data_IF_697294171893
#
_entry.id   IF_697294171893
#
_cell.length_a   1.000
_cell.length_b   1.000
_cell.length_c   1.000
_cell.angle_alpha   90.00
_cell.angle_beta   90.00
_cell.angle_gamma   90.00
#
_symmetry.space_group_name_H-M   'P 1'
#
loop_
_entity.id
_entity.type
_entity.pdbx_description
1 polymer ?
#
# COMPACT_ATOMS: atom_id res chain seq x y z
N UNK A 1 50.35 -18.18 -22.16
CA UNK A 1 49.19 -19.25 -21.64
C UNK A 1 47.98 -18.18 -21.72
N UNK A 2 47.73 -17.85 -22.94
CA UNK A 2 46.25 -17.26 -23.01
C UNK A 2 45.28 -17.58 -22.50
N UNK A 3 44.79 -17.71 -21.16
CA UNK A 3 43.18 -18.05 -20.62
C UNK A 3 42.17 -17.52 -21.16
N UNK A 4 41.55 -18.55 -22.63
CA UNK A 4 40.23 -18.42 -23.19
C UNK A 4 39.31 -18.10 -22.40
N UNK A 5 39.15 -16.94 -21.64
CA UNK A 5 37.74 -17.23 -20.93
C UNK A 5 36.57 -17.73 -22.12
N UNK A 6 36.10 -19.08 -21.81
CA UNK A 6 35.03 -19.26 -22.61
C UNK A 6 33.52 -18.19 -22.33
N UNK A 7 32.47 -18.59 -23.32
CA UNK A 7 31.67 -17.50 -23.24
C UNK A 7 30.64 -18.00 -22.18
N UNK A 8 30.63 -19.18 -21.77
CA UNK A 8 30.21 -19.62 -20.60
C UNK A 8 30.78 -19.13 -19.23
N UNK A 9 32.03 -18.79 -19.11
CA UNK A 9 32.36 -17.81 -17.91
C UNK A 9 30.66 -16.56 -17.61
N UNK A 10 30.35 -15.97 -18.95
CA UNK A 10 29.52 -14.68 -18.35
C UNK A 10 28.44 -15.11 -17.98
N UNK A 11 28.01 -15.95 -17.78
CA UNK A 11 26.73 -17.13 -17.59
C UNK A 11 26.67 -17.06 -16.17
N UNK A 12 28.05 -17.27 -15.30
CA UNK A 12 28.06 -17.53 -13.90
C UNK A 12 27.26 -16.92 -12.90
N UNK A 13 28.24 -15.37 -13.22
CA UNK A 13 27.46 -14.39 -12.20
C UNK A 13 26.26 -14.27 -12.16
N UNK A 14 25.09 -14.66 -13.23
CA UNK A 14 24.04 -14.27 -13.84
C UNK A 14 23.26 -15.42 -12.66
N UNK A 15 23.36 -16.59 -13.39
CA UNK A 15 23.46 -17.85 -12.40
C UNK A 15 23.11 -17.82 -11.04
N UNK A 16 24.71 -17.52 -10.47
CA UNK A 16 25.05 -16.98 -9.00
C UNK A 16 23.29 -16.02 -8.09
N UNK A 17 23.55 -14.90 -9.08
CA UNK A 17 22.36 -13.66 -8.67
C UNK A 17 21.20 -14.62 -8.49
N UNK A 18 21.13 -15.13 -9.76
CA UNK A 18 19.58 -16.03 -9.62
C UNK A 18 19.11 -17.13 -8.50
N UNK A 19 19.80 -17.88 -8.55
CA UNK A 19 20.28 -18.91 -7.45
C UNK A 19 20.35 -18.59 -6.00
N UNK A 20 20.90 -17.11 -6.05
CA UNK A 20 21.03 -16.27 -4.74
C UNK A 20 19.56 -15.86 -4.21
N UNK A 21 18.79 -15.19 -5.16
CA UNK A 21 17.82 -14.35 -5.49
C UNK A 21 16.83 -15.08 -4.67
N UNK A 22 16.65 -16.59 -5.43
CA UNK A 22 15.91 -17.71 -5.38
C UNK A 22 15.40 -18.04 -3.73
N UNK A 23 17.08 -18.91 -3.79
CA UNK A 23 17.27 -19.14 -2.26
C UNK A 23 16.68 -17.93 -1.26
N UNK A 24 16.95 -16.54 -1.44
CA UNK A 24 16.81 -15.87 -0.94
C UNK A 24 15.32 -15.43 -0.08
N UNK A 25 14.64 -15.29 -1.06
CA UNK A 25 13.10 -15.76 -1.30
C UNK A 25 12.71 -16.90 -0.92
N UNK A 26 13.29 -17.98 -0.90
CA UNK A 26 12.68 -19.34 -0.46
C UNK A 26 12.83 -19.35 0.99
N UNK A 27 14.17 -18.95 1.43
CA UNK A 27 14.52 -19.07 3.37
C UNK A 27 13.46 -17.95 3.57
N UNK A 28 13.01 -17.13 3.22
CA UNK A 28 12.51 -16.02 3.59
C UNK A 28 10.76 -16.63 3.80
N UNK A 29 10.43 -17.20 2.95
CA UNK A 29 9.59 -17.63 2.63
C UNK A 29 9.13 -19.12 3.88
N UNK A 30 10.14 -19.85 3.76
CA UNK A 30 10.12 -20.97 4.60
C UNK A 30 10.53 -20.25 6.31
N UNK A 31 10.89 -18.91 6.34
CA UNK A 31 11.54 -18.46 7.74
C UNK A 31 10.56 -18.27 8.74
N UNK A 32 10.51 -18.96 10.28
CA UNK A 32 9.53 -18.75 10.92
C UNK A 32 9.09 -17.60 11.79
N UNK A 33 9.47 -16.31 11.42
CA UNK A 33 9.44 -15.09 12.00
C UNK A 33 8.61 -14.28 11.97
N UNK A 34 7.41 -14.16 11.02
CA UNK A 34 6.52 -13.81 10.20
C UNK A 34 5.09 -14.23 10.87
N UNK A 35 4.81 -15.42 10.89
CA UNK A 35 4.09 -16.37 11.66
C UNK A 35 3.81 -16.19 12.95
N UNK A 36 4.53 -16.33 13.46
CA UNK A 36 4.28 -16.12 14.99
C UNK A 36 4.61 -15.06 15.54
N UNK A 37 4.54 -14.01 15.30
CA UNK A 37 4.40 -12.56 15.73
C UNK A 37 2.93 -11.89 15.56
N UNK A 38 2.23 -12.28 14.58
CA UNK A 38 0.62 -12.22 13.92
C UNK A 38 -0.20 -12.77 14.89
N UNK A 39 -0.28 -13.00 15.97
CA UNK A 39 -0.91 -13.63 16.73
C UNK A 39 -2.57 -12.20 16.75
N UNK A 40 -3.78 -12.78 16.42
CA UNK A 40 -4.90 -12.07 16.30
C UNK A 40 -5.12 -11.18 17.54
N UNK A 41 -5.26 -10.05 17.43
CA UNK A 41 -5.55 -9.13 18.86
C UNK A 41 -6.83 -9.37 18.90
N UNK A 42 -6.99 -9.85 20.60
CA UNK A 42 -8.19 -9.64 21.08
C UNK A 42 -8.90 -8.37 20.84
N UNK A 43 -10.15 -8.44 20.68
CA UNK A 43 -10.97 -7.27 20.05
C UNK A 43 -10.97 -5.99 21.19
N UNK A 44 -10.64 -6.52 22.40
CA UNK A 44 -10.09 -5.35 23.58
C UNK A 44 -8.98 -4.48 23.41
N UNK A 45 -8.16 -4.98 23.07
CA UNK A 45 -6.54 -4.67 22.40
C UNK A 45 -6.96 -4.09 21.23
N UNK A 46 -7.26 -3.80 20.49
CA UNK A 46 -7.54 -3.51 19.13
C UNK A 46 -7.81 -1.82 19.35
N UNK A 47 -6.52 -1.63 18.12
CA UNK A 47 -6.81 0.59 18.55
C UNK A 47 -8.23 1.01 17.67
N UNK A 48 -8.33 2.08 17.80
CA UNK A 48 -8.91 2.91 17.45
C UNK A 48 -8.39 3.30 16.02
N UNK A 49 -8.94 3.13 14.55
CA UNK A 49 -8.58 2.96 13.20
C UNK A 49 -9.78 4.01 12.08
N UNK A 50 -9.15 4.74 11.04
CA UNK A 50 -9.50 5.67 10.26
C UNK A 50 -9.55 5.38 8.91
N UNK A 51 -9.76 4.59 8.62
CA UNK A 51 -10.03 4.47 6.85
C UNK A 51 -10.10 5.97 6.07
N UNK A 52 -9.27 6.08 5.20
CA UNK A 52 -9.76 7.36 4.25
C UNK A 52 -9.71 7.22 3.11
N UNK A 53 -10.89 7.50 2.33
CA UNK A 53 -11.13 7.43 0.90
C UNK A 53 -11.30 8.85 0.39
N UNK A 54 -9.94 8.56 -0.84
CA UNK A 54 -9.98 9.65 -1.38
C UNK A 54 -10.45 9.74 -2.79
N UNK A 55 -11.59 10.33 -3.45
CA UNK A 55 -12.48 10.34 -4.18
C UNK A 55 -12.25 11.46 -5.51
N UNK A 56 -12.17 11.27 -6.64
CA UNK A 56 -12.02 12.11 -7.57
C UNK A 56 -12.89 11.68 -9.00
N UNK A 57 -13.98 11.91 -9.01
CA UNK A 57 -14.92 11.56 -10.29
C UNK A 57 -15.26 9.41 -10.24
N UNK A 58 -15.23 9.14 -9.06
CA UNK A 58 -15.49 7.87 -8.34
C UNK A 58 -17.27 7.37 -7.94
N UNK A 59 -17.87 8.27 -8.82
CA UNK A 59 -19.74 7.47 -8.51
C UNK A 59 -19.80 5.94 -8.83
N UNK A 60 -19.22 5.58 -9.86
CA UNK A 60 -19.54 3.87 -10.04
C UNK A 60 -19.04 3.05 -9.20
N UNK A 61 -18.01 3.62 -8.03
CA UNK A 61 -17.13 2.45 -7.23
C UNK A 61 -16.68 2.89 -5.69
N UNK A 62 -17.52 4.50 -5.22
CA UNK A 62 -17.28 4.46 -4.11
C UNK A 62 -18.16 4.09 -3.75
N UNK A 63 -19.31 3.86 -3.73
CA UNK A 63 -20.53 3.01 -2.69
C UNK A 63 -19.78 1.87 -2.67
N UNK A 64 -19.91 0.98 -3.04
CA UNK A 64 -19.04 -0.80 -2.97
C UNK A 64 -17.83 -0.72 -2.01
N UNK A 65 -17.04 0.76 -2.43
CA UNK A 65 -16.06 0.84 -2.01
C UNK A 65 -16.30 0.77 -0.14
N UNK A 66 -17.42 1.88 -0.14
CA UNK A 66 -17.96 2.06 1.72
C UNK A 66 -18.37 1.10 1.75
N UNK A 67 -19.29 0.14 1.12
CA UNK A 67 -19.91 -1.04 1.64
C UNK A 67 -18.76 -2.09 2.02
N UNK A 68 -17.65 -2.12 1.05
CA UNK A 68 -17.15 -3.24 1.97
C UNK A 68 -16.14 -3.01 3.12
N UNK A 69 -15.73 -1.26 3.19
CA UNK A 69 -15.32 -1.14 4.61
C UNK A 69 -16.08 -1.28 5.99
N UNK A 70 -17.72 -0.67 5.32
CA UNK A 70 -18.47 -1.27 6.43
C UNK A 70 -19.05 -2.54 7.28
N UNK A 71 -18.70 -3.56 5.72
CA UNK A 71 -18.79 -4.89 6.42
C UNK A 71 -17.48 -5.94 6.84
N UNK A 72 -16.09 -4.87 6.84
CA UNK A 72 -15.18 -4.97 7.90
C UNK A 72 -15.57 -6.02 9.22
N UNK A 73 -15.29 -6.74 9.65
CA UNK A 73 -15.12 -7.74 10.62
C UNK A 73 -14.26 -6.71 11.98
N UNK A 74 -14.28 -5.65 12.74
CA UNK A 74 -13.98 -4.97 13.46
C UNK A 74 -15.28 -4.31 14.56
N UNK A 75 -14.66 -4.23 15.59
CA UNK A 75 -15.44 -2.84 16.83
C UNK A 75 -15.73 -2.07 15.72
N UNK A 76 -16.94 -1.37 15.70
CA UNK A 76 -17.72 -0.57 14.97
C UNK A 76 -17.56 1.06 15.54
N UNK A 77 -17.44 0.74 16.45
CA UNK A 77 -16.97 2.07 17.52
C UNK A 77 -16.01 2.71 17.07
N UNK A 78 -14.80 1.54 17.29
CA UNK A 78 -13.33 1.74 16.90
C UNK A 78 -13.07 2.05 15.36
N UNK A 79 -14.15 1.86 14.62
CA UNK A 79 -13.65 1.74 12.99
C UNK A 79 -14.39 3.23 12.42
N UNK A 80 -13.58 4.25 12.15
CA UNK A 80 -13.79 5.38 11.42
C UNK A 80 -13.84 4.88 9.87
N UNK A 81 -14.76 5.60 8.82
CA UNK A 81 -14.75 5.81 7.23
C UNK A 81 -14.87 6.98 6.94
N UNK A 82 -13.88 7.69 6.55
CA UNK A 82 -13.59 9.25 6.13
C UNK A 82 -13.55 9.13 4.74
N UNK A 83 -15.17 9.19 3.91
CA UNK A 83 -14.58 9.58 2.63
C UNK A 83 -14.71 11.11 2.35
N UNK A 84 -14.01 11.55 1.32
CA UNK A 84 -13.33 12.93 1.02
C UNK A 84 -13.13 13.07 -0.96
N UNK A 85 -14.55 13.56 -1.21
CA UNK A 85 -14.27 14.47 -2.11
C UNK A 85 -13.61 15.85 -2.76
N UNK A 86 -12.74 15.11 -3.12
CA UNK A 86 -11.67 16.08 -3.91
C UNK A 86 -12.30 17.12 -5.22
N UNK A 87 -13.12 17.32 -4.92
CA UNK A 87 -14.01 18.78 -5.91
C UNK A 87 -14.59 17.56 -7.25
N UNK A 88 -15.11 16.82 -6.98
CA UNK A 88 -15.74 15.78 -8.28
C UNK A 88 -16.69 16.61 -8.82
N UNK A 89 -16.53 16.39 -10.22
CA UNK A 89 -18.00 16.69 -11.27
C UNK A 89 -18.89 15.92 -11.68
N UNK A 90 -18.57 14.97 -11.32
CA UNK A 90 -19.83 13.73 -11.68
C UNK A 90 -20.65 13.42 -10.28
N UNK A 91 -21.34 11.97 -10.26
CA UNK A 91 -21.88 11.53 -9.36
C UNK A 91 -21.84 11.40 -8.06
N UNK A 92 -20.25 11.95 -7.79
CA UNK A 92 -19.28 11.24 -7.09
C UNK A 92 -20.34 11.57 -5.36
N UNK A 93 -20.28 12.86 -5.50
CA UNK A 93 -21.18 12.95 -4.08
C UNK A 93 -22.64 12.77 -3.63
N UNK A 94 -23.48 12.35 -4.61
CA UNK A 94 -24.63 11.49 -5.18
C UNK A 94 -24.68 10.64 -4.21
N UNK A 95 -23.35 10.13 -4.77
CA UNK A 95 -23.16 8.65 -4.14
C UNK A 95 -22.63 8.55 -2.55
N UNK A 96 -21.84 9.46 -2.41
CA UNK A 96 -21.24 9.40 -1.05
C UNK A 96 -22.47 9.38 0.39
N UNK A 97 -23.80 10.76 -0.76
CA UNK A 97 -24.68 11.15 0.29
C UNK A 97 -25.43 10.12 0.73
N UNK A 98 -25.58 8.74 0.34
CA UNK A 98 -25.65 7.64 0.75
C UNK A 98 -25.57 7.02 2.20
N UNK A 99 -24.70 7.78 2.81
CA UNK A 99 -24.11 7.03 3.86
C UNK A 99 -24.23 7.97 4.61
N UNK A 100 -24.69 9.37 4.29
CA UNK A 100 -24.04 10.66 5.42
C UNK A 100 -24.78 10.09 6.93
N UNK A 101 -25.70 9.42 7.13
CA UNK A 101 -26.26 9.21 8.43
C UNK A 101 -25.86 7.81 8.73
N UNK A 102 -25.01 7.31 8.10
CA UNK A 102 -24.06 6.17 8.75
C UNK A 102 -23.36 6.07 10.33
N UNK A 103 -23.21 5.94 11.00
CA UNK A 103 -22.51 6.43 12.58
C UNK A 103 -20.88 6.24 12.37
N UNK A 104 -20.46 5.40 11.11
CA UNK A 104 -19.55 4.92 11.54
C UNK A 104 -18.75 6.09 10.12
N UNK A 105 -19.76 6.69 9.40
CA UNK A 105 -19.00 7.16 7.78
C UNK A 105 -19.17 8.66 8.25
N UNK A 106 -17.90 9.54 7.98
CA UNK A 106 -17.63 11.07 7.64
C UNK A 106 -17.68 11.23 6.64
N UNK A 107 -17.81 12.39 5.44
CA UNK A 107 -18.21 12.79 4.35
C UNK A 107 -17.26 14.23 4.63
N UNK A 108 -16.57 14.24 3.30
CA UNK A 108 -15.70 15.83 3.52
C UNK A 108 -15.96 16.23 2.04
N UNK A 109 -15.90 17.18 1.32
CA UNK A 109 -15.72 18.01 0.45
C UNK A 109 -14.75 18.67 0.59
N UNK A 110 -14.10 18.98 -0.64
CA UNK A 110 -13.07 20.14 -0.46
C UNK A 110 -12.86 20.14 -2.09
N UNK A 111 -12.05 21.48 -2.55
CA UNK A 111 -11.82 22.27 -4.03
C UNK A 111 -10.52 21.07 -4.11
N UNK A 112 -10.56 20.62 -5.88
CA UNK A 112 -9.67 19.75 -6.33
C UNK A 112 -8.37 20.20 -5.75
N UNK A 113 -7.20 19.01 -4.72
CA UNK A 113 -6.10 19.39 -4.91
C UNK A 113 -4.99 18.28 -5.63
N UNK A 114 -5.82 17.38 -5.64
CA UNK A 114 -4.58 16.13 -5.96
C UNK A 114 -5.22 15.33 -4.63
N UNK A 115 -4.66 13.72 -4.31
CA UNK A 115 -4.63 12.73 -3.54
C UNK A 115 -4.08 12.92 -2.17
N UNK A 116 -2.97 13.38 -2.27
CA UNK A 116 -2.55 13.80 -1.11
C UNK A 116 -2.88 15.28 -0.32
N UNK A 117 -3.41 16.15 -0.83
CA UNK A 117 -4.68 17.08 0.05
C UNK A 117 -5.97 16.53 0.32
N UNK A 118 -6.57 15.55 -0.42
CA UNK A 118 -7.63 15.14 -0.12
C UNK A 118 -7.25 13.47 1.52
N UNK A 119 -6.30 12.79 1.49
CA UNK A 119 -5.61 12.34 2.25
C UNK A 119 -5.76 13.49 3.25
N UNK A 120 -5.06 14.35 3.61
CA UNK A 120 -4.36 15.25 4.84
C UNK A 120 -5.42 15.51 5.43
N UNK A 121 -6.60 16.13 4.05
CA UNK A 121 -8.04 16.75 5.00
C UNK A 121 -8.93 15.58 5.47
N UNK A 122 -8.50 14.35 5.04
CA UNK A 122 -8.99 13.15 5.90
C UNK A 122 -8.43 12.70 7.41
N UNK A 123 -7.11 13.06 7.39
CA UNK A 123 -6.32 12.65 8.62
C UNK A 123 -6.91 13.79 9.44
N UNK A 124 -6.98 14.85 9.32
CA UNK A 124 -7.10 16.45 10.04
C UNK A 124 -8.51 16.05 11.03
N UNK A 125 -9.46 15.10 10.25
CA UNK A 125 -10.97 15.15 11.00
C UNK A 125 -10.82 13.85 12.17
N UNK A 126 -10.04 13.14 12.17
CA UNK A 126 -9.47 12.15 12.95
C UNK A 126 -8.57 11.86 13.78
N UNK A 127 -9.21 11.26 15.17
CA UNK A 127 -8.32 10.82 16.86
C UNK A 127 -8.18 9.04 16.53
N UNK A 128 -7.79 8.52 15.54
CA UNK A 128 -8.07 7.13 15.36
C UNK A 128 -6.65 6.86 15.30
N UNK A 129 -5.94 5.80 16.34
CA UNK A 129 -4.51 5.37 16.08
C UNK A 129 -3.94 5.22 15.43
N UNK A 130 -4.75 4.71 14.19
CA UNK A 130 -3.85 4.26 12.94
C UNK A 130 -4.82 4.64 11.62
N UNK A 131 -4.61 5.31 10.75
CA UNK A 131 -4.56 5.56 9.33
C UNK A 131 -4.64 4.50 8.63
N UNK A 132 -5.40 4.29 8.07
CA UNK A 132 -5.51 3.61 6.61
C UNK A 132 -6.08 4.41 5.65
N UNK A 133 -5.62 3.96 4.27
CA UNK A 133 -5.92 4.50 2.65
C UNK A 133 -6.49 3.52 1.92
N UNK A 134 -7.79 3.84 0.99
CA UNK A 134 -8.40 2.65 0.92
C UNK A 134 -8.61 3.78 -0.51
N UNK A 135 -8.09 3.28 -1.77
CA UNK A 135 -8.45 3.85 -2.97
C UNK A 135 -10.06 3.39 -3.47
N UNK A 136 -10.67 4.90 -3.98
CA UNK A 136 -12.20 4.50 -4.01
C UNK A 136 -12.95 3.63 -5.00
N UNK A 137 -11.87 3.04 -5.79
CA UNK A 137 -12.31 2.09 -6.98
C UNK A 137 -11.53 0.52 -5.93
N UNK A 138 -11.50 0.29 -5.10
CA UNK A 138 -10.36 -0.72 -4.18
C UNK A 138 -11.87 -1.07 -3.48
N UNK A 139 -11.46 -3.05 -2.65
CA UNK A 139 -12.67 -3.58 -1.80
C UNK A 139 -12.07 -4.28 -1.30
N UNK A 140 -12.69 -4.67 0.11
CA UNK A 140 -12.05 -5.39 1.16
C UNK A 140 -12.53 -6.51 1.14
N UNK A 141 -11.78 -7.58 1.65
CA UNK A 141 -12.50 -9.10 2.80
C UNK A 141 -12.52 -8.48 3.84
N UNK A 142 -13.73 -9.04 3.95
CA UNK A 142 -14.17 -8.82 5.43
C UNK A 142 -13.32 -8.68 6.83
N UNK A 143 -12.31 -9.52 6.95
CA UNK A 143 -11.45 -10.09 7.92
C UNK A 143 -10.20 -9.05 7.34
N UNK A 144 -9.95 -8.16 6.37
CA UNK A 144 -8.55 -7.51 5.91
C UNK A 144 -8.31 -6.87 6.79
N UNK A 145 -9.22 -6.30 8.04
CA UNK A 145 -8.40 -5.39 9.07
C UNK A 145 -7.89 -5.81 9.86
N UNK A 146 -8.30 -7.23 10.39
CA UNK A 146 -8.51 -8.27 11.45
C UNK A 146 -7.03 -8.54 11.49
N UNK A 147 -6.59 -8.68 9.66
CA UNK A 147 -5.10 -9.57 9.04
C UNK A 147 -3.93 -8.99 9.18
N UNK A 148 -4.18 -7.16 8.90
CA UNK A 148 -3.15 -6.06 8.99
C UNK A 148 -2.87 -5.67 10.64
N UNK A 149 -3.55 -5.75 11.21
CA UNK A 149 -3.38 -4.98 11.97
C UNK A 149 -2.44 -5.66 13.23
N UNK A 150 -2.14 -7.15 13.25
CA UNK A 150 -1.17 -7.71 14.08
C UNK A 150 0.11 -7.18 13.36
N UNK A 151 0.60 -6.86 12.18
CA UNK A 151 1.41 -6.31 12.29
C UNK A 151 2.07 -4.75 13.14
N UNK A 152 1.37 -4.69 13.72
CA UNK A 152 1.68 -3.03 14.46
C UNK A 152 2.06 -3.44 15.78
N UNK A 153 2.10 -4.96 15.66
CA UNK A 153 2.49 -5.43 17.72
C UNK A 153 3.60 -5.38 17.64
N UNK A 154 4.52 -5.15 16.67
CA UNK A 154 5.78 -4.64 16.57
C UNK A 154 5.37 -3.13 16.70
N UNK A 155 6.09 -2.60 17.87
CA UNK A 155 6.46 -0.91 17.69
C UNK A 155 7.43 -0.16 16.76
N UNK A 156 8.36 -1.15 16.06
CA UNK A 156 9.54 -1.14 15.19
C UNK A 156 8.69 -0.49 13.92
N UNK A 157 7.38 -1.31 14.04
CA UNK A 157 6.55 -1.04 12.17
C UNK A 157 6.02 0.19 12.75
N UNK A 158 5.99 1.14 11.67
CA UNK A 158 5.21 2.08 11.59
C UNK A 158 4.02 1.96 10.40
N UNK A 159 4.38 1.44 9.10
CA UNK A 159 3.47 1.10 8.33
C UNK A 159 3.33 -0.29 8.21
N UNK A 160 1.70 -0.50 7.71
CA UNK A 160 1.36 -2.04 6.84
C UNK A 160 1.29 -1.88 5.69
N UNK A 161 1.43 -3.06 4.27
CA UNK A 161 0.33 -2.83 3.63
C UNK A 161 0.09 -4.17 2.74
N UNK A 162 -1.41 -3.89 2.14
CA UNK A 162 -2.34 -5.27 1.96
C UNK A 162 -1.54 -6.27 1.09
N UNK A 163 -2.71 -7.47 0.73
CA UNK A 163 -2.28 -8.13 -0.28
C UNK A 163 -3.24 -8.02 -1.32
N UNK A 164 -2.88 -7.36 -2.70
CA UNK A 164 -3.62 -6.71 -3.47
C UNK A 164 -3.94 -7.87 -4.85
N UNK A 165 -5.44 -7.78 -5.47
CA UNK A 165 -5.64 -8.63 -6.28
C UNK A 165 -6.31 -8.02 -7.13
N UNK A 166 -6.46 -8.04 -8.54
CA UNK A 166 -7.56 -7.45 -9.28
C UNK A 166 -8.74 -8.31 -9.02
N UNK A 167 -9.83 -7.43 -9.11
CA UNK A 167 -11.52 -7.49 -8.63
C UNK A 167 -11.81 -8.24 -10.30
N UNK A 168 -12.18 -9.82 -10.43
CA UNK A 168 -12.87 -10.29 -10.85
C UNK A 168 -12.32 -10.11 -12.39
N UNK A 169 -11.11 -10.49 -12.85
CA UNK A 169 -10.33 -10.33 -14.15
C UNK A 169 -11.06 -10.59 -15.39
N UNK A 170 -11.00 -10.10 -16.31
CA UNK A 170 -12.01 -10.99 -17.57
C UNK A 170 -10.87 -10.49 -18.69
N UNK A 171 -10.22 -10.02 -19.03
CA UNK A 171 -9.08 -9.88 -20.11
C UNK A 171 -7.44 -10.72 -20.28
N UNK A 172 -6.96 -11.51 -20.89
CA UNK A 172 -5.60 -11.67 -20.75
C UNK A 172 -4.52 -10.72 -20.12
N UNK A 173 -5.22 -9.73 -20.61
CA UNK A 173 -4.16 -8.43 -19.86
C UNK A 173 -4.69 -8.06 -18.48
N UNK A 174 -5.52 -8.26 -18.09
CA UNK A 174 -6.12 -8.35 -16.33
C UNK A 174 -5.49 -9.46 -15.92
N UNK A 175 -5.54 -10.82 -16.27
CA UNK A 175 -4.81 -11.99 -15.61
C UNK A 175 -3.73 -11.80 -15.52
N UNK A 176 -2.88 -11.27 -16.49
CA UNK A 176 -1.42 -11.01 -16.27
C UNK A 176 -0.88 -9.99 -15.02
N UNK A 177 -1.64 -8.79 -14.92
CA UNK A 177 -1.32 -7.87 -14.23
C UNK A 177 -2.03 -8.85 -12.61
N UNK A 178 -2.72 -9.41 -12.55
CA UNK A 178 -3.53 -10.12 -11.60
C UNK A 178 -1.92 -11.37 -11.13
N UNK A 179 -1.82 -11.65 -11.86
CA UNK A 179 -0.29 -12.60 -11.40
C UNK A 179 1.06 -12.31 -11.01
N UNK A 180 0.79 -10.89 -11.80
CA UNK A 180 2.26 -9.70 -11.27
C UNK A 180 2.05 -9.52 -10.20
N UNK A 181 0.43 -8.83 -9.55
CA UNK A 181 0.33 -9.00 -8.06
C UNK A 181 0.67 -9.73 -7.43
N UNK A 182 0.37 -10.87 -7.41
CA UNK A 182 0.09 -12.09 -6.56
C UNK A 182 1.74 -12.53 -6.65
N UNK A 183 2.40 -12.68 -7.70
CA UNK A 183 4.04 -12.46 -7.48
C UNK A 183 4.14 -11.27 -6.60
N UNK A 184 4.26 -10.27 -6.68
CA UNK A 184 4.75 -9.24 -6.34
C UNK A 184 4.25 -9.15 -3.99
N UNK A 185 3.35 -9.69 -4.04
CA UNK A 185 3.07 -9.99 -2.81
C UNK A 185 3.95 -10.68 -1.72
N UNK A 186 4.62 -12.42 -2.86
CA UNK A 186 5.49 -12.83 -1.89
C UNK A 186 6.95 -12.04 -2.07
N UNK A 187 7.07 -11.68 -2.79
CA UNK A 187 8.41 -10.47 -3.23
C UNK A 187 8.20 -9.34 -2.39
N UNK A 188 7.65 -8.17 -1.42
CA UNK A 188 7.41 -7.76 -1.19
C UNK A 188 7.44 -8.55 0.50
N UNK A 189 6.74 -9.47 0.70
CA UNK A 189 6.68 -9.83 1.92
C UNK A 189 8.43 -10.38 2.03
N UNK A 190 8.84 -11.05 1.04
CA UNK A 190 10.80 -11.52 1.31
C UNK A 190 11.30 -9.68 1.30
N UNK A 191 10.81 -8.96 0.98
CA UNK A 191 11.76 -7.26 0.80
C UNK A 191 11.19 -6.88 2.86
N UNK A 192 9.93 -6.63 2.74
CA UNK A 192 9.70 -6.17 4.64
C UNK A 192 10.53 -7.26 5.67
N UNK A 193 10.92 -8.77 4.85
CA UNK A 193 11.77 -9.16 6.54
C UNK A 193 13.35 -8.19 6.60
N UNK A 194 13.68 -7.60 5.77
CA UNK A 194 15.01 -6.98 5.25
C UNK A 194 15.06 -5.43 5.66
N UNK A 195 13.46 -5.02 6.02
CA UNK A 195 13.27 -3.52 6.31
C UNK A 195 13.77 -2.88 4.64
N UNK A 196 13.45 -4.13 3.51
CA UNK A 196 13.55 -3.51 2.36
C UNK A 196 12.82 -3.21 1.35
N UNK A 197 11.02 -2.68 2.08
CA UNK A 197 10.31 -2.20 1.48
C UNK A 197 10.42 -0.94 0.59
N UNK A 198 10.17 -0.42 -0.10
CA UNK A 198 10.52 0.85 -0.99
C UNK A 198 8.88 1.29 -1.51
N UNK A 199 7.72 0.60 -1.33
CA UNK A 199 6.26 0.83 -1.39
C UNK A 199 5.13 0.47 -0.64
N UNK A 200 4.39 1.17 -0.29
CA UNK A 200 3.39 1.32 0.34
C UNK A 200 1.82 1.28 -0.65
N UNK A 201 1.11 0.54 -1.25
CA UNK A 201 0.56 0.30 -2.06
C UNK A 201 -0.73 1.61 -1.58
N UNK A 202 -1.48 2.27 -2.59
CA UNK A 202 -2.48 3.00 -2.16
C UNK A 202 -3.52 2.24 -1.78
N UNK A 203 -4.04 0.74 -2.26
CA UNK A 203 -5.25 0.22 -1.61
C UNK A 203 -4.93 -0.63 0.27
N UNK A 204 -5.53 0.37 1.09
CA UNK A 204 -5.55 -0.76 2.15
C UNK A 204 -4.30 -0.79 2.57
N UNK A 205 -3.63 0.27 2.78
CA UNK A 205 -2.72 0.50 3.79
C UNK A 205 -2.81 1.28 4.84
N UNK A 206 -2.01 1.11 6.07
CA UNK A 206 -2.05 1.56 7.54
C UNK A 206 -0.77 2.25 7.81
N UNK A 207 -0.87 3.38 8.67
CA UNK A 207 0.15 4.20 9.23
C UNK A 207 0.11 4.13 10.41
N UNK A 208 0.96 4.38 11.59
CA UNK A 208 0.78 4.86 12.95
C UNK A 208 0.71 6.28 12.30
N UNK A 209 -0.89 7.26 13.51
CA UNK A 209 -0.57 8.38 13.22
C UNK A 209 0.58 9.05 13.50
N UNK A 210 1.27 9.10 14.61
CA UNK A 210 2.14 9.56 14.99
C UNK A 210 3.19 9.82 14.08
N UNK A 211 3.63 8.69 13.41
CA UNK A 211 4.36 8.85 11.92
C UNK A 211 3.96 9.46 10.93
N UNK A 212 2.75 9.33 10.65
CA UNK A 212 1.92 10.19 9.67
C UNK A 212 2.46 12.28 9.95
N UNK A 213 2.16 12.22 11.29
CA UNK A 213 1.97 13.78 12.11
C UNK A 213 3.75 14.04 11.90
N UNK A 214 4.95 13.02 12.21
CA UNK A 214 6.20 13.25 12.90
C UNK A 214 6.50 13.61 11.13
N UNK A 215 6.15 12.94 10.25
CA UNK A 215 6.73 13.17 8.66
C UNK A 215 5.96 14.29 7.79
N UNK A 216 5.04 15.21 8.91
CA UNK A 216 4.41 16.22 7.88
C UNK A 216 3.17 15.55 6.92
N UNK A 217 2.77 14.68 7.20
CA UNK A 217 1.46 13.92 6.22
C UNK A 217 1.77 13.61 4.92
N UNK A 218 0.81 13.20 4.14
CA UNK A 218 0.90 13.01 2.74
C UNK A 218 2.01 14.88 1.94
N UNK A 219 2.82 14.46 1.00
CA UNK A 219 2.89 15.67 -0.29
C UNK A 219 2.78 14.75 -1.30
N UNK A 220 3.03 15.71 -1.95
CA UNK A 220 2.89 15.62 -3.48
C UNK A 220 4.28 14.87 -3.95
N UNK A 221 4.21 13.61 -4.48
CA UNK A 221 5.11 13.03 -4.70
C UNK A 221 4.96 12.22 -6.45
N UNK A 222 4.79 13.19 -6.97
CA UNK A 222 4.66 13.03 -8.44
C UNK A 222 3.94 11.97 -8.90
N UNK A 223 2.40 12.36 -8.66
CA UNK A 223 1.83 11.28 -8.75
C UNK A 223 1.33 9.74 -8.25
N UNK A 224 2.93 9.57 -6.83
CA UNK A 224 3.18 8.31 -6.46
C UNK A 224 2.94 8.96 -4.69
N UNK A 225 2.29 9.04 -4.30
CA UNK A 225 2.47 9.82 -2.97
C UNK A 225 2.85 8.85 -1.65
N UNK A 226 2.32 7.46 -1.98
CA UNK A 226 2.02 5.93 -1.89
C UNK A 226 3.52 5.87 -1.38
N UNK A 227 4.24 5.51 -2.41
CA UNK A 227 5.41 5.51 -2.87
C UNK A 227 6.51 6.19 -2.41
N UNK A 228 6.13 7.21 -2.67
CA UNK A 228 6.53 8.32 -1.90
C UNK A 228 6.69 8.45 -0.50
N UNK A 229 5.51 8.50 0.56
CA UNK A 229 5.29 8.24 1.71
C UNK A 229 6.08 7.20 2.27
N UNK A 230 6.46 5.74 1.72
CA UNK A 230 7.58 4.53 1.90
C UNK A 230 8.84 4.67 1.81
N UNK A 231 9.17 5.60 0.80
CA UNK A 231 10.86 6.12 1.09
C UNK A 231 10.93 6.74 1.85
N UNK A 232 9.94 8.30 2.39
CA UNK A 232 10.44 9.02 3.28
C UNK A 232 10.59 8.05 4.68
N UNK A 233 9.35 7.28 5.03
CA UNK A 233 9.56 5.96 6.34
C UNK A 233 10.74 5.56 5.97
N UNK A 234 11.07 5.26 4.79
CA UNK A 234 12.29 4.40 4.59
C UNK A 234 14.10 4.71 5.30
N UNK A 235 13.50 6.52 4.72
CA UNK A 235 14.91 7.73 4.90
C UNK A 235 14.98 7.94 6.27
N UNK A 236 13.65 7.94 6.60
CA UNK A 236 13.69 7.99 8.63
C UNK A 236 14.01 6.94 9.49
N UNK A 237 14.62 5.87 8.68
CA UNK A 237 15.04 4.43 9.21
C UNK A 237 13.77 3.26 9.91
N UNK A 238 12.80 3.74 10.00
CA UNK A 238 11.50 2.97 10.18
C UNK A 238 11.03 2.15 9.41
N UNK A 239 10.75 0.60 10.30
CA UNK A 239 10.35 -0.74 9.96
C UNK A 239 8.70 -0.34 8.89
N UNK A 240 8.55 -0.85 7.44
CA UNK A 240 7.45 -1.28 7.00
C UNK A 240 7.05 -2.81 6.25
N UNK A 241 6.18 -3.03 6.88
CA UNK A 241 5.64 -4.69 6.84
C UNK A 241 4.67 -5.08 5.92
N UNK A 242 4.90 -6.22 5.48
CA UNK A 242 3.89 -6.83 4.22
C UNK A 242 2.59 -7.74 5.27
N UNK A 243 1.47 -7.74 5.33
CA UNK A 243 -0.03 -8.61 5.36
C UNK A 243 -0.08 -9.30 4.38
N UNK A 244 -0.10 -10.26 4.11
CA UNK A 244 -0.02 -11.33 2.76
C UNK A 244 -1.83 -11.90 3.09
N UNK A 245 -2.41 -11.56 4.00
CA UNK A 245 -3.42 -12.31 4.40
C UNK A 245 -4.29 -11.48 4.49
N UNK A 246 -4.49 -10.07 4.23
CA UNK A 246 -5.09 -9.04 4.38
C UNK A 246 -5.52 -8.33 3.15
N UNK A 247 -6.38 -9.14 2.40
CA UNK A 247 -6.88 -9.49 0.94
C UNK A 247 -7.79 -7.85 0.74
N UNK A 248 -7.00 -7.34 -0.78
CA UNK A 248 -7.73 -5.91 -1.59
C UNK A 248 -7.60 -6.41 -2.74
N UNK A 249 -8.66 -6.30 -3.16
CA UNK A 249 -9.15 -6.15 -4.27
C UNK A 249 -9.64 -4.60 -5.44
N UNK A 250 -8.59 -4.70 -6.64
CA UNK A 250 -8.40 -3.32 -7.44
C UNK A 250 -9.18 -3.45 -8.69
N UNK A 251 -9.51 -2.21 -9.49
CA UNK A 251 -9.56 -2.05 -11.18
C UNK A 251 -8.44 -2.60 -11.62
N UNK A 252 -8.07 -3.15 -12.70
CA UNK A 252 -6.86 -3.21 -13.84
C UNK A 252 -7.47 -2.49 -14.92
N UNK A 253 -6.59 -2.22 -15.74
CA UNK A 253 -6.17 -0.91 -16.88
C UNK A 253 -7.25 -2.32 -17.81
N UNK A 254 -8.20 -1.67 -18.25
CA UNK A 254 -9.20 -2.63 -19.65
C UNK A 254 -7.85 -2.97 -20.85
N UNK A 255 -6.81 -1.89 -20.98
CA UNK A 255 -6.55 -1.95 -22.94
C UNK A 255 -5.04 -1.84 -22.10
N UNK A 256 -3.88 -1.98 -23.06
CA UNK A 256 -2.32 -1.76 -22.89
C UNK A 256 -1.81 -0.46 -22.94
N UNK A 257 -2.99 0.48 -23.86
CA UNK A 257 -2.41 2.01 -23.63
C UNK A 257 -2.96 2.57 -22.23
N UNK A 258 -4.05 1.97 -21.40
CA UNK A 258 -3.92 2.27 -20.09
C UNK A 258 -2.98 1.96 -19.25
N UNK A 259 -2.50 0.53 -19.37
CA UNK A 259 -1.79 -0.23 -18.34
C UNK A 259 -0.20 0.58 -18.67
N UNK A 260 0.17 1.31 -19.68
CA UNK A 260 1.43 1.92 -20.21
C UNK A 260 1.57 3.19 -19.36
N UNK A 261 0.09 4.17 -19.65
CA UNK A 261 -0.17 5.19 -18.99
C UNK A 261 0.10 5.23 -17.65
N UNK A 262 -0.44 3.70 -17.10
CA UNK A 262 -0.18 3.87 -15.40
C UNK A 262 1.04 3.25 -15.32
N UNK A 263 1.97 2.17 -15.89
CA UNK A 263 3.30 2.41 -15.80
C UNK A 263 4.45 3.22 -15.70
N UNK A 264 4.03 3.78 -16.84
CA UNK A 264 5.31 5.31 -17.01
C UNK A 264 4.83 6.12 -15.92
N UNK A 265 3.93 6.50 -15.31
CA UNK A 265 3.41 7.17 -14.31
C UNK A 265 3.84 6.47 -13.10
N UNK A 266 4.19 5.47 -12.55
CA UNK A 266 4.47 4.90 -11.29
C UNK A 266 5.99 4.78 -11.43
N UNK A 267 6.71 4.70 -12.89
CA UNK A 267 8.11 4.88 -12.55
C UNK A 267 8.94 5.52 -12.60
N UNK A 268 8.16 6.80 -13.40
CA UNK A 268 8.67 8.15 -13.66
C UNK A 268 8.52 8.72 -12.03
N UNK A 269 7.31 8.17 -11.21
CA UNK A 269 7.23 9.16 -9.85
C UNK A 269 7.91 8.64 -9.39
N UNK A 270 8.08 6.91 -9.40
CA UNK A 270 9.44 6.64 -8.26
C UNK A 270 10.28 7.02 -8.93
N UNK A 271 11.20 7.12 -9.93
CA UNK A 271 12.89 7.82 -10.37
C UNK A 271 12.85 9.36 -9.47
N UNK A 272 12.17 10.24 -9.95
CA UNK A 272 11.90 11.16 -9.85
C UNK A 272 11.75 11.21 -7.83
N UNK A 273 11.27 10.95 -6.92
CA UNK A 273 11.87 10.68 -5.59
C UNK A 273 13.03 10.13 -5.39
N UNK A 274 13.16 9.15 -5.52
CA UNK A 274 14.33 8.26 -5.70
C UNK A 274 15.70 9.16 -5.73
N UNK A 275 15.34 9.69 -6.79
CA UNK A 275 16.60 10.41 -7.51
C UNK A 275 16.81 11.97 -6.91
N UNK A 276 15.46 12.60 -6.65
CA UNK A 276 15.50 13.79 -5.59
C UNK A 276 15.97 13.47 -3.91
N UNK A 277 14.59 14.23 -3.73
CA UNK A 277 15.09 13.96 -2.47
C UNK A 277 15.20 12.61 -1.22
N UNK A 278 15.27 11.57 -2.05
CA UNK A 278 15.66 10.26 -1.49
C UNK A 278 16.85 9.65 -1.64
N UNK A 279 17.57 10.46 -2.76
CA UNK A 279 19.29 10.45 -3.08
C UNK A 279 20.04 9.61 -2.22
N UNK A 280 19.51 9.62 -0.54
CA UNK A 280 20.80 9.73 0.20
C UNK A 280 20.14 7.67 0.73
N UNK A 281 19.05 7.55 0.41
CA UNK A 281 18.94 5.80 0.27
C UNK A 281 19.99 5.29 -0.55
N UNK A 282 19.90 5.72 -1.85
CA UNK A 282 20.93 4.75 -3.23
C UNK A 282 22.75 4.83 -2.14
N UNK A 283 23.18 3.58 -2.30
CA UNK A 283 24.46 2.87 -1.82
C UNK A 283 24.29 3.60 -0.67
N UNK A 284 23.68 3.62 0.72
CA UNK A 284 23.72 4.14 1.65
C UNK A 284 24.02 2.68 2.80
N UNK A 285 25.35 2.23 3.28
CA UNK A 285 24.97 1.05 4.53
C UNK A 285 24.36 1.68 5.39
N UNK A 286 24.06 3.35 5.99
CA UNK A 286 23.01 3.73 6.98
C UNK A 286 21.64 2.99 6.84
N UNK A 287 21.45 2.92 5.83
CA UNK A 287 19.97 2.52 5.52
C UNK A 287 19.70 1.29 5.31
N UNK A 288 20.67 0.10 5.42
CA UNK A 288 20.08 -1.34 5.63
C UNK A 288 20.23 -1.65 3.86
N UNK A 289 19.27 -2.51 3.47
CA UNK A 289 19.35 -3.74 2.68
C UNK A 289 18.58 -2.39 1.17
N UNK A 290 18.35 -1.12 1.59
CA UNK A 290 17.69 -0.30 0.95
C UNK A 290 19.11 0.90 0.06
N UNK A 291 20.31 0.89 0.77
CA UNK A 291 21.05 1.32 0.06
C UNK A 291 22.52 0.28 -0.41
#
# INVERSE_FOLDING_TARGET
MTLYMSPEMFAYPFLFIAIFFESFVLITLLSKPARAARARMPDAMTPSVAVIVPCWNEAATVGATCDSLLALEYPKEKLEIILVDDGSTDATQQSMARFANHPQVRIITKGNGGKYTALNAGIAATRAELIGCLDADSFVEPDALREILPCFNNPEIVAATSAMSIHKPKSILQHMQNAEYTFGITLRHAFASVNGLYVIPGPFSFYRREIVEKLGGFRYGHQTEDMEMALRIQHAGYGIENSPRARVYTGAPATLAKLVKQRTRWITGFLRNILGEYRGLLFSRRHGVLG
#
